data_IF_044450545165
#
_entry.id   IF_044450545165
#
_cell.length_a   1.000
_cell.length_b   1.000
_cell.length_c   1.000
_cell.angle_alpha   90.00
_cell.angle_beta   90.00
_cell.angle_gamma   90.00
#
_symmetry.space_group_name_H-M   'P 1'
#
loop_
_entity.id
_entity.type
_entity.pdbx_description
1 polymer ?
#
# COMPACT_ATOMS: atom_id res chain seq x y z
N UNK A 1 -6.87 -20.73 4.58
CA UNK A 1 -5.53 -20.84 3.91
C UNK A 1 -5.17 -19.63 3.90
N UNK A 2 -3.83 -19.26 3.89
CA UNK A 2 -3.07 -17.91 3.78
C UNK A 2 -2.43 -18.04 2.78
N UNK A 3 -3.02 -17.64 2.05
CA UNK A 3 -2.30 -16.94 0.82
C UNK A 3 -0.47 -16.24 0.80
N UNK A 4 0.08 -17.32 0.26
CA UNK A 4 1.94 -17.04 0.66
C UNK A 4 2.29 -15.80 -0.68
N UNK A 5 1.65 -14.84 -0.15
CA UNK A 5 2.20 -13.63 -1.25
C UNK A 5 4.15 -13.14 -1.52
N UNK A 6 3.98 -13.57 -2.78
CA UNK A 6 5.13 -13.72 -3.36
C UNK A 6 5.68 -12.24 -2.62
N UNK A 7 7.02 -12.31 -2.10
CA UNK A 7 7.76 -11.05 -1.36
C UNK A 7 7.73 -9.49 -2.53
N UNK A 8 7.38 -8.61 -1.79
CA UNK A 8 7.82 -7.24 -2.94
C UNK A 8 8.57 -7.12 -3.09
N UNK A 9 8.99 -6.50 -4.31
CA UNK A 9 10.17 -5.82 -5.19
C UNK A 9 10.81 -4.75 -4.19
N UNK A 10 12.24 -5.39 -4.55
CA UNK A 10 13.41 -4.09 -3.92
C UNK A 10 12.46 -2.55 -4.27
N UNK A 11 12.74 -1.52 -3.23
CA UNK A 11 12.10 -0.22 -3.29
C UNK A 11 13.53 0.47 -4.19
N UNK A 12 14.42 0.15 -3.85
CA UNK A 12 15.75 0.82 -4.24
C UNK A 12 15.89 0.74 -6.18
N UNK A 13 15.56 2.38 -6.52
CA UNK A 13 15.93 2.27 -7.98
C UNK A 13 17.49 1.85 -8.18
N UNK A 14 18.09 1.16 -9.18
CA UNK A 14 19.17 0.60 -10.25
C UNK A 14 19.68 -0.38 -9.21
N UNK A 15 18.95 -1.24 -8.15
CA UNK A 15 19.50 -2.08 -7.63
C UNK A 15 19.62 -3.66 -8.54
N UNK A 16 21.15 -3.62 -8.77
CA UNK A 16 21.14 -4.44 -10.14
C UNK A 16 20.93 -6.33 -9.70
N UNK A 17 21.05 -6.47 -8.99
CA UNK A 17 20.42 -8.01 -8.26
C UNK A 17 19.64 -8.17 -6.93
N UNK A 18 18.69 -7.88 -6.95
CA UNK A 18 17.75 -7.98 -6.32
C UNK A 18 17.41 -9.02 -5.19
N UNK A 19 17.78 -9.24 -4.16
CA UNK A 19 17.47 -10.11 -3.29
C UNK A 19 16.66 -10.27 -2.11
N UNK A 20 15.62 -9.95 -2.31
CA UNK A 20 14.57 -10.03 -1.00
C UNK A 20 14.57 -10.84 0.14
N UNK A 21 14.54 -11.36 1.10
CA UNK A 21 14.12 -12.24 2.00
C UNK A 21 13.19 -11.87 3.22
N UNK A 22 12.18 -12.13 3.90
CA UNK A 22 11.58 -11.94 4.95
C UNK A 22 12.48 -12.02 5.92
N UNK A 23 12.76 -10.70 6.97
CA UNK A 23 13.62 -10.72 8.09
C UNK A 23 12.97 -10.02 9.27
N UNK A 24 11.93 -10.83 10.10
CA UNK A 24 11.61 -10.69 11.22
C UNK A 24 10.00 -9.77 10.63
N UNK A 25 9.46 -9.37 12.15
CA UNK A 25 8.20 -8.99 11.90
C UNK A 25 8.40 -7.26 12.68
N UNK A 26 7.50 -6.58 12.25
CA UNK A 26 7.05 -5.25 13.22
C UNK A 26 5.78 -5.58 13.37
N UNK A 27 4.84 -5.28 14.69
CA UNK A 27 3.29 -5.17 14.56
C UNK A 27 2.76 -6.19 14.35
N UNK A 28 3.33 -7.08 14.03
CA UNK A 28 2.42 -8.80 13.65
C UNK A 28 2.63 -8.56 11.78
N UNK A 29 3.13 -7.27 11.18
CA UNK A 29 3.61 -7.29 9.67
C UNK A 29 5.07 -7.93 9.67
N UNK A 30 5.15 -8.75 8.53
CA UNK A 30 6.27 -8.63 8.11
C UNK A 30 7.39 -8.08 7.14
N UNK A 31 8.46 -7.89 7.69
CA UNK A 31 9.43 -7.18 7.22
C UNK A 31 10.49 -7.51 6.32
N UNK A 32 10.89 -6.79 5.21
CA UNK A 32 11.66 -7.84 3.92
C UNK A 32 12.71 -6.85 4.31
N UNK A 33 14.24 -7.62 3.67
CA UNK A 33 15.75 -6.59 3.64
C UNK A 33 16.27 -7.48 2.43
N UNK A 34 16.63 -6.14 1.42
CA UNK A 34 17.46 -6.64 0.46
C UNK A 34 18.82 -7.07 0.74
N UNK A 35 19.20 -8.26 0.12
CA UNK A 35 20.63 -8.30 1.01
C UNK A 35 21.67 -7.84 -0.33
N UNK A 36 21.15 -7.48 -1.66
CA UNK A 36 22.09 -6.91 -2.45
C UNK A 36 21.97 -5.67 -2.24
N UNK A 37 21.20 -4.48 -1.88
CA UNK A 37 21.26 -3.17 -1.45
C UNK A 37 21.27 -3.33 0.16
N UNK A 38 21.41 -3.89 0.90
CA UNK A 38 20.28 -3.88 1.98
C UNK A 38 19.39 -3.22 2.63
N UNK A 39 18.68 -2.88 2.10
CA UNK A 39 17.34 -1.97 1.98
C UNK A 39 16.67 -2.43 2.87
N UNK A 40 15.65 -2.04 4.09
CA UNK A 40 14.69 -2.55 4.68
C UNK A 40 13.15 -2.09 4.56
N UNK A 41 12.65 -2.97 4.36
CA UNK A 41 10.79 -2.40 3.59
C UNK A 41 9.81 -3.23 4.31
N UNK A 42 8.77 -2.86 4.07
CA UNK A 42 7.31 -3.50 4.66
C UNK A 42 6.99 -4.24 3.27
N UNK A 43 5.75 -4.91 3.08
CA UNK A 43 4.87 -5.69 2.19
C UNK A 43 4.13 -4.28 1.77
N UNK A 44 4.09 -3.29 2.04
CA UNK A 44 3.36 -2.01 1.54
C UNK A 44 4.35 -1.17 0.90
N UNK A 45 5.31 -1.30 1.35
CA UNK A 45 6.50 -0.28 0.95
C UNK A 45 6.15 -0.02 -0.65
N UNK A 46 6.06 1.31 -1.21
CA UNK A 46 5.82 1.45 -3.16
C UNK A 46 4.65 1.18 -3.54
N UNK A 47 3.40 0.66 -2.62
CA UNK A 47 2.44 0.51 -3.29
C UNK A 47 1.44 1.95 -2.89
N UNK A 48 0.94 1.89 -3.38
CA UNK A 48 -0.47 3.28 -3.16
C UNK A 48 -1.20 2.96 -2.08
N UNK A 49 -1.18 1.78 -1.60
CA UNK A 49 -1.58 1.51 0.44
C UNK A 49 -0.16 1.90 1.52
N UNK A 50 0.73 2.14 0.63
CA UNK A 50 1.92 2.56 1.80
C UNK A 50 1.49 3.59 2.64
N UNK A 51 1.57 3.57 3.98
CA UNK A 51 1.52 4.72 4.78
C UNK A 51 -0.29 5.07 5.14
N UNK A 52 -1.01 4.51 4.21
CA UNK A 52 -2.65 4.19 4.30
C UNK A 52 -3.08 3.48 5.24
N UNK A 53 -3.68 4.14 6.35
CA UNK A 53 -4.12 3.19 7.80
C UNK A 53 -6.01 2.78 7.28
N UNK A 54 -6.38 3.34 6.41
CA UNK A 54 -7.67 2.67 5.58
C UNK A 54 -7.74 1.51 5.23
N UNK A 55 -8.81 0.36 5.43
CA UNK A 55 -8.70 -0.86 4.61
C UNK A 55 -9.02 -0.61 3.11
N UNK A 56 -8.51 -1.30 2.66
CA UNK A 56 -8.20 -1.79 0.96
C UNK A 56 -9.84 -1.72 0.61
N UNK A 57 -10.51 -3.06 0.89
CA UNK A 57 -12.35 -2.26 0.33
C UNK A 57 -12.32 -0.90 0.55
N UNK A 58 -12.55 -0.15 1.48
CA UNK A 58 -12.92 1.02 2.18
C UNK A 58 -12.19 2.46 0.66
N UNK A 59 -10.82 2.38 0.56
CA UNK A 59 -10.63 2.70 -0.31
C UNK A 59 -11.24 2.45 -1.94
N UNK A 60 -11.12 1.33 -2.22
CA UNK A 60 -11.29 1.07 -3.56
C UNK A 60 -13.08 1.52 -3.55
N UNK A 61 -13.68 1.19 -2.47
CA UNK A 61 -15.43 1.89 -2.71
C UNK A 61 -15.07 3.43 -2.71
N UNK A 62 -14.95 4.09 -2.04
CA UNK A 62 -14.33 5.33 -2.12
C UNK A 62 -13.96 5.82 -3.84
N UNK A 63 -12.63 5.45 -3.91
CA UNK A 63 -12.24 5.78 -5.25
C UNK A 63 -13.20 5.49 -7.21
N UNK A 64 -13.98 4.28 -6.14
CA UNK A 64 -15.35 4.01 -7.04
C UNK A 64 -16.69 4.55 -7.36
N UNK A 65 -16.95 5.17 -6.18
CA UNK A 65 -17.64 6.72 -5.62
C UNK A 65 -17.03 7.54 -6.47
N UNK A 66 -15.84 8.29 -6.67
CA UNK A 66 -15.51 9.38 -7.59
C UNK A 66 -15.51 8.83 -8.72
N UNK A 67 -15.18 7.91 -9.53
CA UNK A 67 -15.39 7.46 -10.49
C UNK A 67 -16.46 7.15 -11.16
N UNK A 68 -17.34 7.22 -10.88
CA UNK A 68 -19.04 7.15 -11.14
C UNK A 68 -19.61 8.32 -10.59
N UNK A 69 -19.13 9.17 -9.34
CA UNK A 69 -20.12 10.70 -9.74
C UNK A 69 -19.02 11.81 -10.17
N UNK A 70 -17.76 11.47 -10.60
CA UNK A 70 -17.25 12.61 -11.23
C UNK A 70 -17.00 13.54 -10.62
N UNK A 71 -17.01 13.40 -8.68
CA UNK A 71 -16.93 14.32 -8.09
C UNK A 71 -16.27 13.53 -6.80
N UNK A 72 -15.02 14.30 -6.24
CA UNK A 72 -14.72 14.10 -4.97
C UNK A 72 -15.36 14.54 -3.50
N UNK A 73 -16.34 15.40 -4.10
CA UNK A 73 -17.19 16.21 -2.92
C UNK A 73 -18.49 14.97 -2.69
N UNK A 74 -18.73 14.37 -3.88
CA UNK A 74 -19.88 14.14 -3.32
C UNK A 74 -19.41 12.52 -3.15
N UNK A 75 -18.31 12.14 -3.63
CA UNK A 75 -17.48 11.00 -2.73
C UNK A 75 -17.69 10.57 -1.45
N UNK A 76 -17.23 11.61 -1.18
CA UNK A 76 -16.60 12.52 0.39
C UNK A 76 -18.45 12.36 1.12
N UNK A 77 -19.25 12.89 0.81
CA UNK A 77 -20.64 12.91 0.99
C UNK A 77 -21.23 11.19 1.41
N UNK A 78 -21.21 10.44 -0.21
CA UNK A 78 -21.37 9.00 0.18
C UNK A 78 -20.82 8.30 0.73
N UNK A 79 -19.68 8.49 1.34
CA UNK A 79 -18.23 7.66 2.07
C UNK A 79 -18.33 8.17 2.81
N UNK A 80 -18.20 9.29 3.79
CA UNK A 80 -18.14 10.13 5.05
C UNK A 80 -16.64 10.40 5.05
N UNK A 81 -15.94 10.03 4.17
CA UNK A 81 -14.53 10.44 3.89
C UNK A 81 -13.85 11.67 3.38
N UNK A 82 -13.12 12.71 4.42
CA UNK A 82 -13.04 13.72 3.97
C UNK A 82 -12.28 14.12 2.73
N UNK A 83 -12.82 14.94 1.75
CA UNK A 83 -11.90 15.13 0.54
C UNK A 83 -10.64 15.09 0.69
N UNK A 84 -9.85 15.72 1.20
CA UNK A 84 -8.72 15.98 1.89
C UNK A 84 -7.81 14.53 2.21
N UNK A 85 -8.18 13.38 2.69
CA UNK A 85 -8.18 12.11 3.01
C UNK A 85 -8.42 11.52 1.40
N UNK A 86 -9.64 11.73 0.93
CA UNK A 86 -9.51 11.09 -0.23
C UNK A 86 -8.45 11.52 -1.96
N UNK A 87 -8.33 12.60 -1.60
CA UNK A 87 -7.38 13.07 -2.90
C UNK A 87 -5.78 12.98 -2.30
N UNK A 88 -5.38 12.15 -1.29
CA UNK A 88 -4.03 11.68 -0.85
C UNK A 88 -4.01 9.90 -1.19
N UNK A 89 -4.91 9.50 -1.60
CA UNK A 89 -4.95 8.05 -1.88
C UNK A 89 -5.08 7.61 -3.61
#
# INVERSE_FOLDING_TARGET
MAMMSAPPPCPTPGCSAPRVVRNGSTRGRPRYRCRACGAWFGATTGTPRYRLRTPPAEICRTLLAVMRLGSVRAAEDVTGHKQETIGRW
#
